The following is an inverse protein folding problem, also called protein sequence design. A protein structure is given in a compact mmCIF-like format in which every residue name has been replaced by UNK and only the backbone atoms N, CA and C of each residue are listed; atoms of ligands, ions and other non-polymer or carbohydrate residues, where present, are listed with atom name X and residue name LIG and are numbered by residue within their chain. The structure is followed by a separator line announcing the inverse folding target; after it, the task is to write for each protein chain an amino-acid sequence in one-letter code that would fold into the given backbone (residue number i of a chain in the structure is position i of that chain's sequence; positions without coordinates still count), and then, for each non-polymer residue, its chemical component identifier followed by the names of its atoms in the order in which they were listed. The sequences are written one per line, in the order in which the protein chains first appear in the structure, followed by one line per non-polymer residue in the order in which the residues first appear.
data_IF_359141527854
#
_entry.id   IF_359141527854
#
_cell.length_a   1.000
_cell.length_b   1.000
_cell.length_c   1.000
_cell.angle_alpha   90.00
_cell.angle_beta   90.00
_cell.angle_gamma   90.00
#
_symmetry.space_group_name_H-M   'P 1'
#
loop_
_entity.id
_entity.type
_entity.pdbx_description
1 polymer ?
#
# COMPACT_ATOMS: atom_id res chain seq x y z
N UNK A 1 -1.35 48.53 52.54
CA UNK A 1 -1.20 48.10 51.02
C UNK A 1 -0.60 46.86 50.88
N UNK A 2 -1.22 45.18 50.87
CA UNK A 2 -0.59 44.40 50.08
C UNK A 2 -1.41 43.20 50.10
N UNK A 3 -2.18 43.35 48.79
CA UNK A 3 -3.83 42.46 48.52
C UNK A 3 -3.00 42.43 46.74
N UNK A 4 -2.65 43.12 46.32
CA UNK A 4 -2.03 42.87 44.72
C UNK A 4 -1.43 42.22 44.06
N UNK A 5 -0.74 41.15 44.68
CA UNK A 5 0.35 40.01 43.87
C UNK A 5 -0.22 38.38 43.95
N UNK A 6 -1.41 37.80 44.52
CA UNK A 6 -1.70 36.79 44.77
C UNK A 6 -2.68 36.24 43.80
N UNK A 7 -3.44 37.20 42.67
CA UNK A 7 -4.36 36.56 41.53
C UNK A 7 -3.38 36.41 40.25
N UNK A 8 -2.49 37.36 40.59
CA UNK A 8 -1.49 37.20 38.96
C UNK A 8 -0.72 35.38 38.84
N UNK A 9 0.08 35.82 40.18
CA UNK A 9 0.90 34.24 40.30
C UNK A 9 -0.50 32.98 40.27
N UNK A 10 -1.25 32.96 40.19
CA UNK A 10 -2.29 32.12 40.06
C UNK A 10 -2.98 31.92 38.49
N UNK A 11 -2.89 33.28 37.85
CA UNK A 11 -3.14 33.22 36.69
C UNK A 11 -2.00 32.50 35.35
N UNK A 12 -0.69 32.48 35.68
CA UNK A 12 0.58 32.02 35.29
C UNK A 12 0.43 30.13 35.47
N UNK A 13 -0.10 29.96 36.77
CA UNK A 13 0.03 28.69 37.33
C UNK A 13 -1.22 27.62 36.36
N UNK A 14 -2.38 28.53 35.72
CA UNK A 14 -3.04 27.83 35.25
C UNK A 14 -3.06 27.76 33.69
N UNK A 15 -2.25 28.66 33.55
CA UNK A 15 -1.62 28.38 31.75
C UNK A 15 -0.86 26.75 31.65
N UNK A 16 -1.70 26.01 32.08
CA UNK A 16 -2.53 24.72 31.28
C UNK A 16 -1.83 24.26 30.40
N UNK A 17 -0.25 24.00 30.26
CA UNK A 17 0.79 23.24 29.42
C UNK A 17 0.09 21.88 29.01
N UNK A 18 -0.24 21.08 30.03
CA UNK A 18 -1.29 19.68 29.72
C UNK A 18 -2.64 19.89 28.53
N UNK A 19 -3.11 20.67 28.40
CA UNK A 19 -4.70 20.69 27.88
C UNK A 19 -4.59 20.40 26.48
N UNK A 20 -3.12 21.68 25.91
CA UNK A 20 -2.63 21.60 24.52
C UNK A 20 -2.48 20.45 23.66
N UNK A 21 -1.48 19.85 25.11
CA UNK A 21 -0.61 18.29 24.41
C UNK A 21 -1.87 17.24 24.63
N UNK A 22 -2.44 17.75 25.70
CA UNK A 22 -4.01 16.21 25.35
C UNK A 22 -4.71 16.34 23.93
N UNK A 23 -5.02 17.93 23.70
CA UNK A 23 -5.95 18.03 22.33
C UNK A 23 -4.98 17.42 21.09
N UNK A 24 -3.70 17.85 21.18
CA UNK A 24 -2.46 17.43 19.92
C UNK A 24 -2.61 15.56 20.17
N UNK A 25 -2.56 14.86 21.36
CA UNK A 25 -2.66 13.58 21.20
C UNK A 25 -4.30 13.03 20.78
N UNK A 26 -5.12 13.69 21.38
CA UNK A 26 -6.90 13.10 20.84
C UNK A 26 -6.52 13.63 19.42
N UNK A 27 -5.78 14.39 18.97
CA UNK A 27 -6.29 14.63 17.43
C UNK A 27 -5.43 13.70 16.53
N UNK A 28 -3.93 13.25 17.27
CA UNK A 28 -3.05 12.81 16.47
C UNK A 28 -3.58 10.93 16.46
N UNK A 29 -4.30 10.40 17.81
CA UNK A 29 -4.72 9.34 18.17
C UNK A 29 -6.06 9.07 17.43
N UNK A 30 -6.85 10.29 17.19
CA UNK A 30 -8.62 9.91 16.34
C UNK A 30 -7.70 10.20 14.91
N UNK A 31 -7.12 10.45 14.45
CA UNK A 31 -6.40 10.20 12.88
C UNK A 31 -6.00 9.28 12.69
N UNK A 32 -4.82 8.27 13.99
CA UNK A 32 -4.12 7.09 13.59
C UNK A 32 -5.34 6.22 13.62
N UNK A 33 -6.48 6.29 14.60
CA UNK A 33 -7.18 5.13 14.04
C UNK A 33 -8.09 5.28 12.67
N UNK A 34 -8.49 6.22 12.45
CA UNK A 34 -9.55 6.96 11.06
C UNK A 34 -8.55 6.70 10.10
N UNK A 35 -7.37 6.68 9.89
CA UNK A 35 -6.21 6.01 8.81
C UNK A 35 -6.18 4.73 8.72
N UNK A 36 -5.89 4.41 9.96
CA UNK A 36 -6.24 2.81 9.95
C UNK A 36 -7.19 1.72 9.40
N UNK A 37 -7.90 2.55 9.34
CA UNK A 37 -9.77 2.13 8.88
C UNK A 37 -9.86 2.43 7.39
N UNK A 38 -9.32 3.31 7.32
CA UNK A 38 -9.21 4.23 5.93
C UNK A 38 -8.55 2.96 4.44
N UNK A 39 -7.31 2.83 5.41
CA UNK A 39 -6.61 1.81 4.89
C UNK A 39 -7.08 0.55 4.86
N UNK A 40 -7.79 0.04 5.83
CA UNK A 40 -8.33 -1.23 5.99
C UNK A 40 -9.42 -1.08 4.41
N UNK A 41 -10.19 -0.35 4.43
CA UNK A 41 -11.45 -0.19 2.71
C UNK A 41 -10.66 -0.15 1.63
N UNK A 42 -9.33 0.48 1.44
CA UNK A 42 -8.64 1.36 0.41
C UNK A 42 -7.91 -0.40 -0.37
N UNK A 43 -7.69 -1.01 1.14
CA UNK A 43 -7.16 -2.47 0.57
C UNK A 43 -7.87 -3.20 -0.09
N UNK A 44 -9.09 -3.33 0.30
CA UNK A 44 -10.34 -4.09 0.03
C UNK A 44 -10.74 -3.60 -1.34
N UNK A 45 -11.05 -2.72 -1.29
CA UNK A 45 -11.74 -2.42 -2.87
C UNK A 45 -10.49 -2.52 -3.91
N UNK A 46 -8.71 -2.21 -3.58
CA UNK A 46 -8.12 -2.43 -4.55
C UNK A 46 -8.07 -4.02 -4.81
N UNK A 47 -8.18 -4.77 -3.89
CA UNK A 47 -8.26 -6.06 -4.10
C UNK A 47 -9.45 -6.56 -4.78
N UNK A 48 -10.53 -5.93 -4.79
CA UNK A 48 -12.00 -6.28 -5.68
C UNK A 48 -11.73 -5.87 -7.03
N UNK A 49 -10.95 -4.46 -7.45
CA UNK A 49 -10.94 -4.40 -8.50
C UNK A 49 -9.42 -5.05 -8.97
N UNK A 50 -8.67 -5.36 -8.49
CA UNK A 50 -7.35 -6.30 -8.84
C UNK A 50 -8.37 -7.48 -9.38
N UNK A 51 -9.07 -8.13 -9.02
CA UNK A 51 -10.16 -9.02 -8.78
C UNK A 51 -11.06 -9.22 -10.31
N UNK A 52 -11.49 -7.92 -10.82
CA UNK A 52 -12.21 -7.86 -11.40
C UNK A 52 -10.98 -7.93 -12.77
N UNK A 53 -11.08 -6.59 -12.71
CA UNK A 53 -9.63 -5.62 -13.89
C UNK A 53 -8.84 -7.50 -14.35
N UNK A 54 -8.28 -8.07 -13.45
CA UNK A 54 -7.17 -9.04 -13.48
C UNK A 54 -7.93 -10.33 -13.97
N UNK A 55 -9.29 -10.71 -13.59
CA UNK A 55 -10.26 -11.30 -14.79
C UNK A 55 -10.30 -10.95 -16.10
N UNK A 56 -10.73 -10.06 -16.40
CA UNK A 56 -11.13 -9.23 -17.65
C UNK A 56 -9.15 -9.04 -18.49
N UNK A 57 -8.44 -9.01 -17.90
CA UNK A 57 -7.04 -8.50 -18.33
C UNK A 57 -6.09 -10.41 -18.57
N UNK A 58 -7.11 -11.15 -18.23
CA UNK A 58 -6.61 -12.38 -17.75
C UNK A 58 -6.77 -13.15 -20.21
N UNK A 59 -7.90 -12.65 -20.08
CA UNK A 59 -7.97 -13.23 -21.66
C UNK A 59 -6.89 -12.93 -22.58
N UNK A 60 -7.02 -11.35 -22.93
CA UNK A 60 -5.87 -11.29 -23.88
C UNK A 60 -4.35 -11.44 -23.14
N UNK A 61 -3.86 -12.01 -21.52
CA UNK A 61 -2.92 -12.33 -21.13
C UNK A 61 -2.71 -13.64 -22.00
N UNK A 62 -4.02 -15.22 -21.94
CA UNK A 62 -3.99 -16.16 -22.57
C UNK A 62 -3.70 -16.05 -24.21
N UNK A 63 -4.61 -15.19 -24.56
CA UNK A 63 -4.15 -15.01 -25.98
C UNK A 63 -2.64 -14.38 -26.60
N UNK A 64 -2.18 -13.67 -26.07
CA UNK A 64 -0.78 -13.14 -26.52
C UNK A 64 0.32 -14.58 -25.62
N UNK A 65 0.05 -15.60 -24.80
CA UNK A 65 0.49 -16.47 -24.35
C UNK A 65 0.21 -17.82 -25.26
N UNK A 66 -0.55 -18.14 -26.13
CA UNK A 66 -0.60 -18.92 -27.21
C UNK A 66 0.40 -18.19 -28.69
N UNK A 67 0.31 -17.14 -28.80
CA UNK A 67 1.05 -16.40 -29.88
C UNK A 67 2.13 -16.43 -29.53
N UNK A 68 2.83 -16.56 -28.57
CA UNK A 68 4.31 -16.28 -28.32
C UNK A 68 5.09 -17.64 -27.71
N UNK A 69 3.95 -18.57 -27.55
CA UNK A 69 4.78 -20.02 -26.63
C UNK A 69 4.91 -20.01 -25.16
N UNK A 70 4.82 -18.84 -24.63
CA UNK A 70 4.98 -17.99 -23.29
C UNK A 70 4.26 -18.95 -22.23
N UNK A 71 4.23 -20.29 -22.11
CA UNK A 71 2.94 -20.84 -21.06
C UNK A 71 3.43 -20.64 -20.14
N UNK A 72 4.79 -20.43 -19.48
CA UNK A 72 4.67 -20.01 -18.15
C UNK A 72 4.10 -18.63 -17.87
N UNK A 73 3.69 -17.75 -18.45
CA UNK A 73 2.98 -16.44 -18.03
C UNK A 73 1.45 -16.41 -17.52
N UNK A 74 1.11 -17.22 -18.22
CA UNK A 74 -0.24 -18.00 -17.87
C UNK A 74 -0.30 -18.55 -17.11
N UNK A 75 0.55 -19.18 -16.25
CA UNK A 75 0.65 -19.81 -15.20
C UNK A 75 0.60 -19.41 -13.78
N UNK A 76 1.53 -18.24 -14.25
CA UNK A 76 2.10 -16.90 -13.33
C UNK A 76 0.55 -16.10 -13.29
N UNK A 77 0.12 -15.55 -14.04
CA UNK A 77 -1.14 -15.05 -13.89
C UNK A 77 -2.01 -15.65 -13.27
N UNK A 78 -2.43 -17.03 -13.75
CA UNK A 78 -3.19 -18.14 -12.93
C UNK A 78 -3.31 -17.97 -11.37
N UNK A 79 -1.80 -18.47 -10.86
CA UNK A 79 -1.45 -18.44 -9.32
C UNK A 79 -1.26 -16.82 -8.76
N UNK A 80 -1.26 -15.94 -9.36
CA UNK A 80 -1.37 -14.55 -8.99
C UNK A 80 -2.88 -14.44 -8.75
N UNK A 81 -4.29 -14.44 -9.62
CA UNK A 81 -5.84 -14.18 -9.60
C UNK A 81 -5.79 -14.78 -8.97
N UNK A 82 -5.74 -16.50 -8.58
CA UNK A 82 -5.71 -17.69 -6.99
C UNK A 82 -5.32 -16.93 -6.10
N UNK A 83 -4.30 -16.34 -5.82
CA UNK A 83 -3.85 -15.67 -4.61
C UNK A 83 -4.42 -14.55 -3.98
N UNK A 84 -4.89 -13.51 -5.57
CA UNK A 84 -5.40 -12.37 -4.65
C UNK A 84 -6.77 -12.85 -4.06
N UNK A 85 -7.56 -13.92 -5.20
CA UNK A 85 -8.91 -14.61 -4.49
C UNK A 85 -8.70 -15.08 -2.84
N UNK A 86 -7.73 -15.49 -2.95
CA UNK A 86 -7.39 -16.49 -1.43
C UNK A 86 -7.33 -15.08 -0.32
N UNK A 87 -6.37 -13.69 -0.72
CA UNK A 87 -6.51 -12.45 0.39
C UNK A 87 -7.70 -12.00 0.02
N UNK A 88 -8.74 -12.20 -0.88
CA UNK A 88 -9.97 -11.29 -0.61
C UNK A 88 -10.31 -12.64 0.41
N UNK A 89 -10.68 -13.53 0.25
CA UNK A 89 -10.99 -14.53 1.39
C UNK A 89 -11.27 -14.29 2.42
N UNK A 90 -9.48 -13.48 3.08
CA UNK A 90 -8.84 -13.26 4.34
C UNK A 90 -9.63 -12.47 4.97
N UNK A 91 -10.15 -12.58 6.53
CA UNK A 91 -10.48 -11.18 7.28
C UNK A 91 -9.64 -9.94 6.79
N UNK A 92 -10.46 -8.79 6.86
CA UNK A 92 -10.16 -7.62 7.04
C UNK A 92 -9.10 -6.93 7.95
N UNK A 93 -9.15 -7.51 9.28
CA UNK A 93 -8.53 -7.52 10.13
C UNK A 93 -6.96 -7.65 9.84
N UNK A 94 -6.17 -8.49 9.05
CA UNK A 94 -4.90 -8.86 8.09
C UNK A 94 -4.59 -7.64 7.36
N UNK A 95 -5.46 -6.19 7.27
CA UNK A 95 -4.81 -5.10 5.54
C UNK A 95 -3.23 -5.18 6.22
N UNK A 96 -2.22 -5.50 7.00
CA UNK A 96 -1.03 -5.26 6.52
C UNK A 96 -0.43 -6.73 5.84
N UNK A 97 -0.53 -7.90 6.33
CA UNK A 97 0.22 -8.62 5.89
C UNK A 97 -0.67 -8.44 4.08
N UNK A 98 -1.32 -8.51 3.82
CA UNK A 98 -2.21 -8.43 2.26
C UNK A 98 -1.54 -7.33 2.00
N UNK A 99 -1.26 -6.20 2.94
CA UNK A 99 -0.91 -5.69 1.72
C UNK A 99 0.75 -5.69 1.33
N UNK A 100 1.65 -6.70 2.49
CA UNK A 100 3.17 -6.98 1.44
C UNK A 100 3.10 -8.01 0.88
N UNK A 101 1.58 -9.03 0.46
CA UNK A 101 1.60 -9.71 0.09
C UNK A 101 1.00 -9.46 -1.72
N UNK A 102 0.82 -8.33 -1.86
CA UNK A 102 0.19 -8.07 -2.95
C UNK A 102 0.82 -6.83 -3.55
N UNK A 103 1.83 -6.51 -2.78
CA UNK A 103 2.77 -5.87 -3.42
C UNK A 103 4.07 -6.97 -4.26
N UNK A 104 4.50 -8.01 -2.78
CA UNK A 104 5.09 -8.64 -3.60
C UNK A 104 4.84 -9.35 -4.78
N UNK A 105 3.27 -9.76 -4.89
CA UNK A 105 3.40 -10.26 -6.30
C UNK A 105 3.28 -9.39 -7.62
N UNK A 106 2.73 -7.94 -7.13
CA UNK A 106 3.30 -6.86 -8.47
C UNK A 106 4.51 -6.87 -8.72
N UNK A 107 5.83 -7.04 -7.69
CA UNK A 107 6.88 -6.59 -8.19
C UNK A 107 7.40 -7.94 -9.02
N UNK A 108 6.90 -9.22 -8.02
CA UNK A 108 7.16 -10.80 -8.68
C UNK A 108 6.87 -10.59 -10.23
N UNK A 109 5.48 -10.37 -10.31
CA UNK A 109 5.13 -10.32 -11.65
C UNK A 109 5.76 -9.23 -12.97
N UNK A 110 6.02 -8.20 -12.44
CA UNK A 110 6.94 -7.05 -13.08
C UNK A 110 8.09 -7.49 -13.32
N UNK A 111 9.26 -8.24 -12.67
CA UNK A 111 10.49 -8.99 -12.75
C UNK A 111 10.23 -10.00 -13.67
N UNK A 112 9.00 -10.91 -13.85
CA UNK A 112 8.77 -12.00 -14.84
C UNK A 112 8.56 -11.28 -15.79
N UNK A 113 7.40 -10.60 -16.56
CA UNK A 113 7.12 -9.96 -17.71
C UNK A 113 8.19 -9.42 -18.11
N UNK A 114 8.79 -8.32 -17.41
CA UNK A 114 9.84 -7.34 -17.95
C UNK A 114 11.19 -8.41 -18.39
N UNK A 115 11.69 -10.12 -17.49
CA UNK A 115 12.69 -10.92 -18.39
C UNK A 115 11.79 -11.60 -19.69
N UNK A 116 11.07 -11.74 -19.56
CA UNK A 116 10.65 -12.94 -20.67
C UNK A 116 9.60 -12.04 -21.88
N UNK A 117 9.05 -10.61 -21.68
CA UNK A 117 8.53 -10.31 -22.72
C UNK A 117 9.67 -9.03 -23.19
N UNK A 118 10.91 -8.27 -22.47
CA UNK A 118 11.84 -7.52 -22.44
C UNK A 118 10.96 -5.95 -22.40
N UNK A 119 11.72 -5.03 -22.89
CA UNK A 119 11.38 -3.09 -22.69
C UNK A 119 9.88 -3.22 -23.33
N UNK A 120 9.08 -4.07 -24.72
CA UNK A 120 7.95 -3.81 -25.06
C UNK A 120 7.11 -3.93 -23.96
N UNK A 121 7.00 -4.92 -23.28
CA UNK A 121 5.91 -5.55 -22.60
C UNK A 121 5.31 -4.44 -21.16
N UNK A 122 4.03 -4.70 -20.64
CA UNK A 122 4.14 -4.46 -19.96
C UNK A 122 4.51 -4.66 -18.29
N UNK A 123 5.88 -5.26 -18.35
CA UNK A 123 6.77 -5.47 -16.98
C UNK A 123 7.55 -4.71 -16.15
N UNK A 124 7.73 -3.18 -17.21
CA UNK A 124 8.14 -1.65 -16.63
C UNK A 124 6.71 -1.52 -16.35
N UNK A 125 5.43 -1.48 -16.06
CA UNK A 125 4.46 -0.58 -15.86
C UNK A 125 3.96 -1.38 -14.77
N UNK A 126 4.23 -2.41 -14.42
CA UNK A 126 4.55 -3.26 -13.66
C UNK A 126 5.33 -2.86 -11.62
N UNK A 127 6.38 -2.67 -12.54
CA UNK A 127 7.81 -1.82 -12.09
C UNK A 127 7.51 -0.91 -11.25
N UNK A 128 7.50 -0.02 -11.95
CA UNK A 128 6.93 1.22 -11.73
C UNK A 128 5.46 1.41 -10.77
N UNK A 129 4.62 1.06 -10.23
CA UNK A 129 3.21 0.70 -9.86
C UNK A 129 3.69 0.57 -8.26
N UNK A 130 4.85 -1.00 -8.32
CA UNK A 130 5.64 -0.94 -7.05
C UNK A 130 5.79 -0.03 -6.04
N UNK A 131 6.48 1.21 -5.88
CA UNK A 131 6.66 1.91 -5.29
C UNK A 131 5.90 2.65 -5.00
N UNK A 132 4.55 3.02 -6.01
CA UNK A 132 3.38 3.78 -5.36
C UNK A 132 2.46 3.11 -4.42
N UNK A 133 2.28 1.90 -4.95
CA UNK A 133 2.01 0.90 -3.49
C UNK A 133 2.55 1.11 -2.71
N UNK A 134 3.83 1.12 -2.38
CA UNK A 134 4.39 0.85 -1.46
C UNK A 134 4.37 1.98 -0.25
N UNK A 135 3.96 3.27 -0.61
CA UNK A 135 4.08 4.84 -0.38
C UNK A 135 2.34 4.72 0.17
N UNK A 136 1.75 4.36 -0.04
CA UNK A 136 0.35 4.04 0.00
C UNK A 136 0.26 3.18 1.37
N UNK A 137 0.42 2.21 1.15
CA UNK A 137 0.11 1.38 2.44
C UNK A 137 1.25 0.74 3.43
N UNK A 138 2.32 0.82 3.20
CA UNK A 138 3.62 0.20 3.86
C UNK A 138 4.56 1.39 4.71
N UNK A 139 4.49 3.03 3.74
CA UNK A 139 5.17 4.00 4.53
C UNK A 139 6.45 4.62 3.96
N UNK A 140 6.91 5.44 4.17
CA UNK A 140 7.79 6.09 3.96
C UNK A 140 9.35 5.39 3.40
N UNK A 141 9.68 4.76 4.54
CA UNK A 141 11.20 4.01 4.43
C UNK A 141 11.23 2.89 3.60
N UNK A 142 9.86 2.02 3.33
CA UNK A 142 9.60 1.11 2.83
C UNK A 142 9.82 1.63 1.28
N UNK A 143 8.53 2.64 0.79
CA UNK A 143 8.85 3.35 -0.54
C UNK A 143 10.14 3.62 -0.71
N UNK A 144 10.76 4.21 0.21
CA UNK A 144 12.26 4.74 -0.66
C UNK A 144 13.30 3.45 -1.09
N UNK A 145 13.50 2.18 -0.01
CA UNK A 145 13.78 0.73 -0.45
C UNK A 145 13.66 -0.04 -1.90
N UNK A 146 12.18 0.14 -2.06
CA UNK A 146 11.18 -0.22 -3.48
C UNK A 146 11.43 0.54 -4.42
N UNK A 147 11.87 1.92 -4.53
CA UNK A 147 11.90 2.45 -5.48
C UNK A 147 13.20 1.98 -5.81
N UNK A 148 14.56 2.46 -5.22
CA UNK A 148 16.29 1.80 -4.91
C UNK A 148 16.00 0.38 -5.22
N UNK A 149 15.45 -0.28 -5.40
CA UNK A 149 15.42 -1.79 -5.77
C UNK A 149 14.57 -1.50 -7.33
N UNK A 150 13.40 -0.67 -7.27
CA UNK A 150 12.99 -1.14 -8.99
C UNK A 150 13.75 -0.19 -9.78
N UNK A 151 14.46 1.14 -9.08
CA UNK A 151 15.28 1.60 -10.07
C UNK A 151 16.81 0.71 -10.63
N UNK A 152 17.08 -0.09 -9.90
CA UNK A 152 18.23 -1.34 -10.14
C UNK A 152 17.74 -2.44 -11.27
N UNK A 153 16.55 -2.84 -11.04
CA UNK A 153 16.15 -3.73 -12.17
C UNK A 153 15.81 -3.24 -13.67
N UNK A 154 15.44 -1.63 -13.49
CA UNK A 154 14.98 -1.13 -14.87
C UNK A 154 16.58 -0.36 -15.34
N UNK A 155 17.45 0.12 -14.75
CA UNK A 155 18.76 0.54 -15.48
C UNK A 155 20.25 -0.31 -15.17
#
# INVERSE_FOLDING_TARGET
MLFRNRKVVNVWIDMNHPSHFEKLFKLRFHRSIYLSVWKKNVIQIILILVSCFGFLIYIPSVYLAWQQGLGEVVILDTLALLLVWFLLLLPNRFYKPKSYFLVSLIFILGCLLYTKIGLGGAGILWLFLVPVFCGIFLGRIITFWSYVITSLFVF
#
